data_IF_892530752136
#
_entry.id   IF_892530752136
#
_cell.length_a   1.000
_cell.length_b   1.000
_cell.length_c   1.000
_cell.angle_alpha   90.00
_cell.angle_beta   90.00
_cell.angle_gamma   90.00
#
_symmetry.space_group_name_H-M   'P 1'
#
loop_
_entity.id
_entity.type
_entity.pdbx_description
1 polymer ?
#
# COMPACT_ATOMS: atom_id res chain seq x y z
N UNK A 1 -64.55 15.80 -11.55
CA UNK A 1 -65.65 15.42 -11.01
C UNK A 1 -65.32 13.65 -11.43
N UNK A 2 -64.49 12.92 -11.30
CA UNK A 2 -63.47 12.34 -10.18
C UNK A 2 -64.49 11.34 -10.34
N UNK A 3 -63.58 9.93 -10.22
CA UNK A 3 -63.70 9.41 -8.99
C UNK A 3 -62.65 7.87 -9.48
N UNK A 4 -61.89 7.86 -8.53
CA UNK A 4 -60.48 6.53 -8.48
C UNK A 4 -60.69 6.30 -7.35
N UNK A 5 -60.63 4.83 -7.29
CA UNK A 5 -60.41 3.62 -6.39
C UNK A 5 -61.33 2.06 -6.87
N UNK A 6 -61.02 1.34 -7.03
CA UNK A 6 -60.21 0.66 -6.31
C UNK A 6 -59.88 -1.07 -6.72
N UNK A 7 -58.12 -1.05 -7.10
CA UNK A 7 -57.83 -2.51 -7.49
C UNK A 7 -57.18 -3.61 -6.61
N UNK A 8 -56.76 -2.80 -5.76
CA UNK A 8 -55.77 -3.19 -4.12
C UNK A 8 -56.57 -4.76 -3.31
N UNK A 9 -57.17 -5.57 -3.86
CA UNK A 9 -57.57 -6.66 -2.61
C UNK A 9 -57.56 -8.18 -3.32
N UNK A 10 -56.88 -8.67 -3.65
CA UNK A 10 -57.33 -9.93 -3.58
C UNK A 10 -55.95 -11.22 -4.11
N UNK A 11 -55.03 -11.52 -2.49
CA UNK A 11 -54.06 -12.41 -2.44
C UNK A 11 -53.90 -12.30 -0.80
N UNK A 12 -54.66 -13.24 -0.28
CA UNK A 12 -55.08 -13.64 0.75
C UNK A 12 -55.66 -15.06 1.29
N UNK A 13 -55.15 -16.07 0.75
CA UNK A 13 -55.57 -17.46 1.45
C UNK A 13 -55.09 -18.90 0.43
N UNK A 14 -54.13 -19.37 1.04
CA UNK A 14 -54.24 -20.27 1.60
C UNK A 14 -53.90 -21.66 1.07
N UNK A 15 -52.58 -22.29 2.00
CA UNK A 15 -51.98 -23.43 1.72
C UNK A 15 -50.63 -24.17 2.88
N UNK A 16 -51.32 -24.11 4.09
CA UNK A 16 -50.95 -25.00 4.91
C UNK A 16 -50.28 -26.52 5.03
N UNK A 17 -49.81 -26.98 4.71
CA UNK A 17 -49.09 -28.23 4.07
C UNK A 17 -48.67 -28.71 5.73
N UNK A 18 -49.35 -29.52 6.28
CA UNK A 18 -48.91 -30.35 7.44
C UNK A 18 -48.20 -31.38 6.72
N UNK A 19 -46.71 -31.43 8.03
CA UNK A 19 -45.80 -32.21 8.05
C UNK A 19 -45.94 -33.21 9.10
N UNK A 20 -46.46 -34.73 8.79
CA UNK A 20 -47.35 -35.29 9.61
C UNK A 20 -45.96 -35.84 9.88
N UNK A 21 -44.99 -36.22 11.01
CA UNK A 21 -44.05 -36.87 11.92
C UNK A 21 -44.68 -38.41 11.71
N UNK A 22 -43.71 -39.24 11.26
CA UNK A 22 -43.90 -40.63 12.32
C UNK A 22 -42.61 -41.07 12.81
N UNK A 23 -42.96 -41.45 13.99
CA UNK A 23 -42.39 -42.04 15.16
C UNK A 23 -41.52 -43.31 15.00
N UNK A 24 -40.60 -43.35 15.69
CA UNK A 24 -39.80 -44.26 16.47
C UNK A 24 -40.43 -45.92 15.97
N UNK A 25 -39.31 -46.45 15.60
CA UNK A 25 -39.39 -48.12 16.24
C UNK A 25 -37.96 -48.44 16.54
N UNK A 26 -37.52 -49.11 17.38
CA UNK A 26 -36.11 -49.66 17.73
C UNK A 26 -36.22 -50.96 17.78
N UNK A 27 -34.99 -51.22 17.27
CA UNK A 27 -34.50 -52.74 17.74
C UNK A 27 -34.27 -53.96 16.92
N UNK A 28 -33.45 -54.24 16.29
CA UNK A 28 -32.59 -55.60 17.18
C UNK A 28 -31.61 -56.26 15.37
N UNK A 29 -30.71 -56.53 16.27
CA UNK A 29 -29.89 -57.38 16.21
C UNK A 29 -30.24 -58.59 14.89
N UNK A 30 -29.31 -59.24 13.85
CA UNK A 30 -29.22 -60.76 13.36
C UNK A 30 -28.21 -60.65 12.66
N UNK A 31 -27.10 -61.60 13.03
CA UNK A 31 -25.93 -61.88 12.59
C UNK A 31 -25.98 -62.66 11.76
N UNK A 32 -25.51 -62.52 10.51
CA UNK A 32 -25.39 -64.17 9.45
C UNK A 32 -24.25 -63.91 8.85
N UNK A 33 -23.72 -64.77 9.32
CA UNK A 33 -21.88 -65.80 8.70
C UNK A 33 -22.75 -65.73 7.26
N UNK A 34 -21.71 -65.94 6.60
CA UNK A 34 -21.17 -66.32 4.96
C UNK A 34 -20.37 -67.29 5.11
N UNK A 35 -20.31 -68.87 4.07
CA UNK A 35 -18.96 -69.73 3.87
C UNK A 35 -18.40 -69.44 2.83
N UNK A 36 -16.91 -70.02 3.08
CA UNK A 36 -16.26 -69.44 1.80
C UNK A 36 -15.73 -70.30 1.17
N UNK A 37 -15.27 -69.21 -0.50
CA UNK A 37 -14.66 -70.68 -1.61
C UNK A 37 -13.37 -69.67 -2.37
N UNK A 38 -12.66 -70.98 -2.15
CA UNK A 38 -11.86 -71.34 -2.79
C UNK A 38 -10.88 -69.95 -3.55
N UNK A 39 -9.99 -69.89 -3.57
CA UNK A 39 -8.63 -69.24 -4.51
C UNK A 39 -8.36 -70.07 -6.12
N UNK A 40 -8.11 -69.47 -6.73
CA UNK A 40 -6.75 -69.93 -7.42
C UNK A 40 -5.71 -68.87 -7.61
N UNK A 41 -4.52 -69.36 -7.31
CA UNK A 41 -3.09 -69.18 -8.44
C UNK A 41 -2.64 -67.70 -9.01
N UNK A 42 -1.35 -67.01 -8.31
CA UNK A 42 -0.35 -67.04 -8.57
C UNK A 42 -0.30 -66.87 -9.95
N UNK A 43 0.24 -65.21 -10.86
CA UNK A 43 1.35 -65.19 -11.63
C UNK A 43 2.06 -63.64 -11.52
N UNK A 44 2.92 -63.62 -11.76
CA UNK A 44 3.97 -62.24 -11.05
C UNK A 44 4.00 -61.72 -12.56
N UNK A 45 4.74 -60.24 -12.87
CA UNK A 45 4.68 -59.69 -13.85
C UNK A 45 5.33 -57.90 -13.48
N UNK A 46 6.45 -57.53 -14.18
CA UNK A 46 7.10 -56.52 -13.43
C UNK A 46 7.41 -55.41 -13.31
N UNK A 47 7.98 -54.65 -11.98
CA UNK A 47 8.05 -53.45 -11.99
C UNK A 47 8.82 -52.85 -13.16
N UNK A 48 8.96 -51.94 -13.50
CA UNK A 48 9.47 -50.53 -14.28
C UNK A 48 9.55 -49.47 -13.58
N UNK A 49 11.02 -49.30 -13.41
CA UNK A 49 11.64 -48.05 -12.48
C UNK A 49 11.45 -46.57 -13.67
N UNK A 50 10.47 -45.78 -13.21
CA UNK A 50 10.84 -44.92 -13.92
C UNK A 50 12.33 -43.98 -13.78
N UNK A 51 12.59 -43.12 -14.55
CA UNK A 51 13.92 -42.42 -14.82
C UNK A 51 13.68 -40.85 -13.45
N UNK A 52 14.63 -40.91 -12.42
CA UNK A 52 14.52 -39.77 -11.69
C UNK A 52 15.28 -38.59 -12.58
N UNK A 53 14.40 -37.77 -12.90
CA UNK A 53 14.65 -36.31 -13.81
C UNK A 53 15.04 -35.49 -12.38
N UNK A 54 16.43 -35.42 -12.45
CA UNK A 54 17.19 -34.20 -11.53
C UNK A 54 16.98 -33.32 -11.82
N UNK A 55 16.39 -32.20 -11.32
CA UNK A 55 16.14 -30.68 -11.21
C UNK A 55 17.68 -29.68 -11.07
N UNK A 56 18.61 -30.39 -11.70
CA UNK A 56 19.48 -30.03 -12.06
C UNK A 56 20.07 -29.21 -13.50
N UNK A 57 19.39 -29.58 -14.10
CA UNK A 57 19.48 -29.10 -15.40
C UNK A 57 19.50 -27.72 -16.11
N UNK A 58 18.79 -27.12 -15.85
CA UNK A 58 17.96 -26.14 -16.05
C UNK A 58 18.34 -24.59 -15.53
N UNK A 59 19.77 -24.40 -15.39
CA UNK A 59 20.51 -22.98 -15.19
C UNK A 59 21.20 -22.77 -16.38
N UNK A 60 21.11 -21.70 -17.45
CA UNK A 60 22.34 -21.43 -18.31
C UNK A 60 23.25 -20.36 -17.41
N UNK A 61 24.42 -21.59 -17.49
CA UNK A 61 25.97 -20.76 -17.01
C UNK A 61 26.07 -19.70 -17.94
N UNK A 62 26.37 -18.67 -17.33
CA UNK A 62 26.88 -17.10 -17.42
C UNK A 62 27.93 -17.50 -17.72
N UNK A 63 28.64 -16.92 -18.91
CA UNK A 63 30.62 -17.03 -19.26
C UNK A 63 30.87 -15.91 -17.96
N UNK A 64 32.54 -16.57 -17.54
CA UNK A 64 33.25 -15.66 -16.50
C UNK A 64 34.17 -14.74 -17.44
N UNK A 65 34.13 -13.94 -16.91
CA UNK A 65 34.96 -12.57 -17.47
C UNK A 65 36.50 -12.78 -16.29
N UNK A 66 37.50 -12.47 -16.92
CA UNK A 66 38.80 -12.66 -16.49
C UNK A 66 39.30 -10.95 -15.71
N UNK A 67 40.02 -11.18 -14.76
CA UNK A 67 40.38 -10.06 -13.77
C UNK A 67 41.34 -9.46 -14.68
N UNK A 68 41.51 -7.88 -13.92
CA UNK A 68 42.48 -6.86 -14.45
C UNK A 68 42.69 -6.43 -12.79
N UNK A 69 43.92 -7.10 -11.79
CA UNK A 69 44.59 -6.23 -10.75
C UNK A 69 45.52 -5.22 -11.69
N UNK A 70 46.56 -4.34 -11.23
CA UNK A 70 47.35 -3.68 -10.83
C UNK A 70 47.14 -2.37 -12.10
N UNK A 71 47.20 -1.29 -11.43
CA UNK A 71 48.36 -0.42 -11.45
C UNK A 71 47.95 0.61 -10.74
N UNK A 72 48.75 0.97 -9.41
CA UNK A 72 49.09 1.98 -9.06
C UNK A 72 50.52 2.76 -9.49
N UNK A 73 50.08 4.04 -9.71
CA UNK A 73 51.08 4.62 -8.57
C UNK A 73 50.58 6.31 -8.02
N UNK A 74 51.25 6.73 -6.95
CA UNK A 74 51.96 6.96 -6.39
C UNK A 74 52.17 8.51 -5.54
N UNK A 75 52.76 8.67 -4.59
CA UNK A 75 52.50 9.45 -3.85
C UNK A 75 52.95 11.24 -4.21
N UNK A 76 52.70 12.01 -3.90
CA UNK A 76 52.80 13.57 -3.49
C UNK A 76 52.18 13.90 -2.09
N UNK A 77 53.18 14.35 -1.36
CA UNK A 77 52.80 15.05 -0.08
C UNK A 77 52.78 16.22 -0.83
N UNK A 78 51.84 17.08 -0.03
CA UNK A 78 52.28 18.64 -0.15
C UNK A 78 50.80 19.18 0.99
N UNK A 79 51.32 19.33 2.42
CA UNK A 79 51.39 20.13 3.23
C UNK A 79 51.58 21.47 3.23
N UNK A 80 50.63 22.60 3.43
CA UNK A 80 51.18 23.64 3.61
C UNK A 80 50.92 23.80 5.34
N UNK A 81 51.81 24.72 5.70
CA UNK A 81 51.70 24.74 7.43
C UNK A 81 50.66 25.69 7.44
N UNK A 82 50.32 25.35 8.84
CA UNK A 82 49.25 26.40 9.50
C UNK A 82 50.08 27.91 9.88
N UNK A 83 49.35 28.78 9.30
CA UNK A 83 49.32 30.52 9.56
C UNK A 83 48.71 30.55 10.42
N UNK A 84 49.34 31.72 11.67
CA UNK A 84 48.82 32.14 12.65
C UNK A 84 47.69 32.52 12.47
N UNK A 85 46.59 32.61 13.09
CA UNK A 85 45.03 33.59 12.96
C UNK A 85 45.26 34.14 14.29
N UNK A 86 45.48 35.56 14.53
CA UNK A 86 45.21 36.30 15.59
C UNK A 86 43.71 36.53 15.82
N UNK A 87 43.73 36.56 17.59
CA UNK A 87 42.30 37.11 18.15
C UNK A 87 41.41 38.05 17.35
N UNK A 88 40.15 37.83 17.09
CA UNK A 88 39.38 38.96 17.14
C UNK A 88 38.64 39.33 18.42
N UNK A 89 38.78 41.18 18.74
CA UNK A 89 38.31 41.52 20.31
C UNK A 89 36.38 41.11 20.29
N UNK A 90 36.40 41.42 21.71
CA UNK A 90 34.89 40.83 22.31
C UNK A 90 33.98 41.86 21.35
N UNK A 91 32.87 41.37 20.93
CA UNK A 91 31.55 41.99 20.61
C UNK A 91 30.30 42.32 21.48
N UNK A 92 30.38 43.79 21.81
CA UNK A 92 29.33 44.27 22.56
C UNK A 92 28.14 43.13 22.20
N UNK A 93 27.17 43.34 23.26
CA UNK A 93 26.07 42.51 23.01
C UNK A 93 24.58 43.53 22.87
N UNK A 94 24.18 43.59 21.81
CA UNK A 94 23.16 44.55 22.23
C UNK A 94 21.73 43.88 22.34
N UNK A 95 21.17 44.19 23.04
CA UNK A 95 19.66 43.30 23.43
C UNK A 95 18.35 43.24 22.03
N UNK A 96 17.65 42.57 21.98
CA UNK A 96 16.54 41.76 21.41
C UNK A 96 15.26 42.85 21.22
N UNK A 97 14.95 43.36 20.06
CA UNK A 97 14.30 44.76 19.83
C UNK A 97 13.09 43.68 19.63
N UNK A 98 11.68 43.92 20.79
CA UNK A 98 10.23 44.08 20.52
C UNK A 98 9.80 44.91 19.58
N UNK A 99 8.58 45.34 18.79
CA UNK A 99 8.47 46.15 18.26
C UNK A 99 6.45 46.40 18.25
N UNK A 100 5.76 47.35 18.44
CA UNK A 100 4.58 47.20 17.97
C UNK A 100 4.31 48.22 17.09
N UNK A 101 3.89 47.42 16.37
CA UNK A 101 3.02 48.18 14.86
C UNK A 101 1.90 48.46 14.56
N UNK A 102 1.34 49.32 14.19
CA UNK A 102 0.04 49.83 14.29
C UNK A 102 -0.24 49.63 12.27
N UNK A 103 -0.78 48.61 12.03
CA UNK A 103 -1.53 48.34 10.66
C UNK A 103 -2.74 48.74 10.11
N UNK A 104 -2.98 49.57 8.99
CA UNK A 104 -4.55 49.56 8.36
C UNK A 104 -4.91 49.08 7.36
N UNK A 105 -5.45 47.98 7.24
CA UNK A 105 -6.54 46.88 5.82
C UNK A 105 -6.71 48.31 5.33
N UNK A 106 -5.77 48.70 3.83
CA UNK A 106 -6.30 48.72 2.75
C UNK A 106 -6.73 48.37 1.48
N UNK A 107 -7.19 48.57 0.64
CA UNK A 107 -8.20 47.86 -0.32
C UNK A 107 -8.15 46.08 0.10
N UNK A 108 -8.72 45.39 1.50
CA UNK A 108 -9.01 44.22 1.68
C UNK A 108 -7.82 43.31 1.73
N UNK A 109 -6.55 44.01 2.01
CA UNK A 109 -5.18 43.49 1.82
C UNK A 109 -4.13 44.08 2.39
N UNK A 110 -3.42 43.72 3.80
CA UNK A 110 -2.58 44.35 4.24
C UNK A 110 -1.37 44.65 3.66
N UNK A 111 -0.71 43.66 2.74
CA UNK A 111 0.36 43.66 1.85
C UNK A 111 1.53 43.21 2.45
N UNK A 112 1.16 41.59 3.26
CA UNK A 112 2.86 41.43 3.65
C UNK A 112 2.31 39.68 3.86
N UNK A 113 2.75 38.97 3.18
CA UNK A 113 2.98 36.99 3.40
C UNK A 113 3.83 36.47 4.36
N UNK A 114 3.15 35.40 4.85
CA UNK A 114 3.42 35.09 6.39
C UNK A 114 4.00 33.51 5.73
N UNK A 115 4.67 33.18 6.71
CA UNK A 115 5.40 31.76 6.62
C UNK A 115 5.59 31.24 8.23
N UNK A 116 4.90 29.82 7.81
CA UNK A 116 5.57 28.99 9.32
C UNK A 116 7.12 28.43 9.90
N UNK A 117 7.10 29.09 10.80
CA UNK A 117 8.55 29.09 11.30
C UNK A 117 9.45 27.59 11.64
N UNK A 118 10.13 27.16 11.16
CA UNK A 118 10.94 26.11 11.21
C UNK A 118 10.87 25.54 13.29
N UNK A 119 10.09 24.71 13.57
CA UNK A 119 10.89 24.15 14.86
C UNK A 119 9.90 24.77 16.13
N UNK A 120 8.53 25.78 16.14
CA UNK A 120 8.61 26.73 16.95
C UNK A 120 7.48 27.25 16.01
N UNK A 121 6.14 27.08 17.45
CA UNK A 121 4.66 27.86 16.68
C UNK A 121 4.89 29.22 16.57
N UNK A 122 4.35 29.78 15.55
CA UNK A 122 3.99 31.50 15.60
C UNK A 122 4.46 31.42 13.67
N UNK A 123 4.15 32.81 13.39
CA UNK A 123 4.84 32.85 11.58
C UNK A 123 5.60 33.77 11.38
N UNK A 124 6.45 34.17 10.76
CA UNK A 124 7.64 34.90 10.23
C UNK A 124 7.12 35.47 9.12
N UNK A 125 7.24 36.88 8.86
CA UNK A 125 7.12 38.14 7.59
C UNK A 125 7.82 37.03 6.16
N UNK A 126 7.26 36.82 5.29
CA UNK A 126 8.39 35.73 4.34
C UNK A 126 8.02 36.60 3.07
N UNK A 127 6.99 37.91 2.87
CA UNK A 127 7.36 38.51 1.81
C UNK A 127 6.69 39.85 1.91
N UNK A 128 6.83 41.05 1.92
CA UNK A 128 6.19 42.63 1.78
C UNK A 128 6.41 43.36 0.70
N UNK A 129 4.73 43.29 0.21
CA UNK A 129 4.83 44.51 -0.76
C UNK A 129 4.90 45.72 -0.85
N UNK A 130 6.17 46.48 -1.63
CA UNK A 130 6.52 47.94 -1.46
C UNK A 130 5.43 48.91 -1.40
N UNK A 131 5.40 49.67 -0.65
CA UNK A 131 4.60 51.01 -0.72
C UNK A 131 3.02 50.67 -0.15
N UNK A 132 3.01 48.84 0.47
CA UNK A 132 1.80 48.43 1.22
C UNK A 132 1.77 49.26 2.70
N UNK A 133 0.56 49.29 2.92
CA UNK A 133 0.17 49.49 4.50
C UNK A 133 1.44 49.14 5.46
N UNK A 134 1.48 47.65 5.57
CA UNK A 134 2.88 46.88 6.14
C UNK A 134 4.23 47.65 6.24
N UNK A 135 4.39 48.09 5.17
CA UNK A 135 5.93 48.69 4.56
C UNK A 135 5.71 50.07 5.53
N UNK A 136 4.71 50.82 5.18
CA UNK A 136 4.77 51.99 5.77
C UNK A 136 4.61 51.87 7.39
N UNK A 137 4.37 50.98 7.46
CA UNK A 137 4.30 50.85 9.12
C UNK A 137 5.27 50.64 9.90
N UNK A 138 6.90 50.17 8.85
CA UNK A 138 7.81 49.57 9.41
C UNK A 138 7.83 47.85 9.44
N UNK A 139 7.06 46.94 8.90
CA UNK A 139 7.48 45.81 9.30
C UNK A 139 8.65 45.67 8.03
N UNK A 140 9.57 44.27 8.20
CA UNK A 140 10.47 44.14 7.19
C UNK A 140 9.82 42.45 7.54
N UNK A 141 10.90 42.08 6.32
CA UNK A 141 11.04 40.86 5.90
C UNK A 141 11.81 39.93 7.64
N UNK A 142 11.65 38.84 7.61
CA UNK A 142 12.12 38.40 9.25
C UNK A 142 11.71 38.26 9.88
N UNK A 143 11.22 39.45 10.21
CA UNK A 143 10.14 40.15 11.61
C UNK A 143 9.39 38.55 11.90
N UNK A 144 9.33 38.23 13.21
CA UNK A 144 8.74 36.98 13.54
C UNK A 144 7.47 37.98 14.47
N UNK A 145 6.02 37.44 14.38
CA UNK A 145 4.75 37.88 15.06
C UNK A 145 4.53 37.09 15.93
N UNK A 146 4.37 37.89 17.33
CA UNK A 146 3.99 37.44 18.25
C UNK A 146 2.98 37.78 19.10
N UNK A 147 2.33 38.77 18.49
CA UNK A 147 1.08 39.09 19.06
C UNK A 147 -0.23 39.85 17.98
N UNK A 148 -1.27 39.86 17.64
CA UNK A 148 -2.22 40.59 16.47
C UNK A 148 -3.55 40.86 18.09
N UNK A 149 -3.78 42.57 18.07
CA UNK A 149 -4.53 42.76 18.74
C UNK A 149 -4.18 42.81 19.92
N UNK A 150 -5.22 41.80 20.60
CA UNK A 150 -5.24 41.42 22.27
C UNK A 150 -4.94 39.54 22.04
N UNK A 151 -4.98 39.11 20.93
CA UNK A 151 -4.30 37.54 20.69
C UNK A 151 -2.77 37.21 20.86
N UNK A 152 -2.09 36.31 21.47
CA UNK A 152 -0.99 35.77 21.31
C UNK A 152 -0.64 34.65 20.01
N UNK A 153 -0.14 35.11 19.36
CA UNK A 153 0.25 33.85 18.14
C UNK A 153 1.40 33.19 17.71
N UNK A 154 2.05 33.78 19.23
CA UNK A 154 3.49 32.91 18.87
C UNK A 154 3.14 31.50 18.84
N UNK A 155 2.12 31.08 19.00
CA UNK A 155 2.11 29.18 19.71
C UNK A 155 0.92 29.31 18.52
N UNK A 156 0.30 29.33 17.96
CA UNK A 156 -0.80 29.61 16.26
C UNK A 156 -0.14 28.76 15.58
N UNK A 157 -0.99 27.73 15.11
CA UNK A 157 -0.51 27.15 13.70
C UNK A 157 -0.96 28.01 12.55
N UNK A 158 -0.18 28.24 11.49
CA UNK A 158 -0.61 29.20 10.42
C UNK A 158 -1.79 29.66 10.09
N UNK A 159 -2.36 28.41 9.85
CA UNK A 159 -3.97 28.70 9.37
C UNK A 159 -4.73 29.55 10.30
N UNK A 160 -4.60 29.24 11.43
CA UNK A 160 -5.07 29.89 12.46
C UNK A 160 -5.24 31.84 12.75
N UNK A 161 -3.63 31.54 12.36
CA UNK A 161 -3.01 33.47 12.32
C UNK A 161 -3.61 33.89 11.05
N UNK A 162 -3.60 33.08 9.83
CA UNK A 162 -3.90 33.62 8.70
C UNK A 162 -5.46 34.04 8.76
N UNK A 163 -6.14 32.99 9.27
CA UNK A 163 -7.79 33.40 9.54
C UNK A 163 -7.99 34.89 10.20
N UNK A 164 -7.23 35.10 11.56
CA UNK A 164 -7.19 36.11 12.11
C UNK A 164 -6.64 37.52 11.49
N UNK A 165 -6.22 37.10 10.78
CA UNK A 165 -5.53 38.34 9.52
C UNK A 165 -6.49 38.68 8.58
N UNK A 166 -7.49 37.69 8.27
CA UNK A 166 -8.27 37.67 7.51
C UNK A 166 -9.71 38.64 7.90
N UNK A 167 -10.15 37.87 9.24
CA UNK A 167 -10.98 38.48 9.76
C UNK A 167 -11.14 40.19 10.23
N UNK A 168 -10.10 40.87 9.98
CA UNK A 168 -9.89 42.16 10.19
C UNK A 168 -10.43 42.72 9.41
N UNK A 169 -11.44 43.94 9.48
CA UNK A 169 -12.53 44.48 8.55
C UNK A 169 -11.57 45.91 7.60
N UNK A 170 -11.66 45.67 6.49
CA UNK A 170 -10.85 46.68 5.42
C UNK A 170 -11.70 48.02 6.05
N UNK A 171 -10.12 49.05 6.33
CA UNK A 171 -9.96 50.19 6.87
C UNK A 171 -10.06 50.20 8.79
N UNK A 172 -9.78 49.24 9.13
CA UNK A 172 -9.70 48.76 10.10
C UNK A 172 -8.37 48.84 10.54
N UNK A 173 -7.47 49.46 11.96
CA UNK A 173 -6.48 49.31 12.27
C UNK A 173 -6.08 48.05 13.02
N UNK A 174 -4.66 47.15 12.95
CA UNK A 174 -4.21 46.22 13.37
C UNK A 174 -3.20 46.51 13.94
N UNK A 175 -3.04 45.81 15.47
CA UNK A 175 -1.99 46.38 16.87
C UNK A 175 -1.15 45.11 16.33
N UNK A 176 0.12 45.09 15.79
CA UNK A 176 0.80 43.92 15.41
C UNK A 176 2.23 44.01 16.26
N UNK A 177 2.48 42.81 17.55
CA UNK A 177 3.50 42.59 17.99
C UNK A 177 4.63 42.19 17.65
N UNK A 178 6.07 42.47 17.33
CA UNK A 178 7.07 41.73 16.48
C UNK A 178 8.17 41.91 16.83
N UNK A 179 8.51 40.75 16.81
CA UNK A 179 10.09 40.07 17.53
C UNK A 179 11.22 40.65 15.86
N UNK A 180 12.01 41.41 16.59
CA UNK A 180 13.01 41.55 15.59
C UNK A 180 14.12 41.00 15.60
N UNK A 181 14.93 39.90 15.08
CA UNK A 181 15.98 39.11 15.64
C UNK A 181 17.43 39.78 15.44
N UNK A 182 17.91 40.97 16.16
CA UNK A 182 18.73 41.26 16.35
C UNK A 182 20.32 40.87 15.39
N UNK A 183 20.06 40.74 13.82
CA UNK A 183 21.15 40.57 13.06
C UNK A 183 21.78 41.75 12.83
N UNK A 184 23.01 42.18 12.70
CA UNK A 184 23.61 43.66 12.55
C UNK A 184 22.98 43.83 10.66
N UNK A 185 22.80 45.49 10.39
CA UNK A 185 22.37 45.90 8.97
C UNK A 185 24.03 45.76 8.48
N UNK A 186 23.89 44.65 7.72
CA UNK A 186 24.61 44.82 6.79
C UNK A 186 25.06 46.29 6.16
N UNK A 187 25.81 47.13 6.52
CA UNK A 187 25.95 48.08 5.72
C UNK A 187 26.61 47.38 4.66
N UNK A 188 26.14 47.82 3.72
CA UNK A 188 26.67 47.41 1.85
C UNK A 188 28.04 47.73 2.01
N UNK A 189 29.17 46.69 1.65
CA UNK A 189 30.31 47.19 1.47
C UNK A 189 30.38 47.66 0.50
N UNK A 190 30.69 48.89 0.99
CA UNK A 190 31.01 49.92 -1.10
C UNK A 190 32.26 49.49 -1.34
N UNK A 191 31.72 48.20 -2.11
CA UNK A 191 32.57 47.52 -3.00
C UNK A 191 33.07 48.89 -3.73
N UNK A 192 34.48 49.27 -3.56
CA UNK A 192 35.35 49.22 -5.07
C UNK A 192 36.16 47.99 -5.22
N UNK A 193 35.03 47.06 -5.75
CA UNK A 193 35.73 45.75 -6.61
C UNK A 193 35.22 46.57 -7.92
N UNK A 194 36.36 46.39 -8.96
CA UNK A 194 35.63 47.42 -9.98
C UNK A 194 34.51 46.69 -10.65
N UNK A 195 33.19 47.59 -11.07
CA UNK A 195 32.23 47.48 -11.71
C UNK A 195 32.16 46.43 -12.85
N UNK A 196 33.17 45.93 -13.68
CA UNK A 196 33.49 45.20 -14.67
C UNK A 196 33.54 43.38 -14.17
N UNK A 197 33.66 43.49 -12.67
CA UNK A 197 33.35 42.05 -11.90
C UNK A 197 32.30 41.98 -11.19
N UNK A 198 30.98 42.89 -11.29
CA UNK A 198 30.59 42.84 -10.55
C UNK A 198 28.92 42.59 -11.67
N UNK A 199 29.46 43.50 -12.62
CA UNK A 199 28.95 43.07 -13.92
C UNK A 199 29.08 41.74 -14.76
N UNK A 200 29.92 41.15 -14.38
CA UNK A 200 30.19 39.78 -15.64
C UNK A 200 29.59 39.10 -14.62
N UNK A 201 29.41 38.89 -13.07
CA UNK A 201 28.67 38.09 -12.32
C UNK A 201 27.27 38.02 -12.53
N UNK A 202 26.37 39.63 -12.98
CA UNK A 202 25.02 39.60 -13.34
C UNK A 202 25.09 39.00 -14.46
N UNK A 203 25.89 39.12 -15.68
CA UNK A 203 25.83 38.58 -16.86
C UNK A 203 25.39 37.18 -16.91
N UNK A 204 26.48 36.34 -15.87
CA UNK A 204 26.64 34.73 -15.46
C UNK A 204 25.17 34.37 -15.46
N UNK A 205 25.02 34.99 -14.38
CA UNK A 205 23.85 34.88 -13.12
C UNK A 205 22.50 34.79 -14.29
N UNK A 206 22.47 35.51 -15.25
CA UNK A 206 20.95 36.06 -16.22
C UNK A 206 21.50 35.08 -17.33
N UNK A 207 22.39 34.70 -17.68
CA UNK A 207 23.06 34.00 -18.84
C UNK A 207 22.67 31.76 -18.21
N UNK A 208 22.92 32.16 -16.84
CA UNK A 208 22.17 30.64 -16.70
C UNK A 208 21.28 30.48 -15.91
N UNK A 209 20.44 31.77 -15.64
CA UNK A 209 18.75 32.16 -15.72
C UNK A 209 18.11 31.43 -17.01
N UNK A 210 18.62 32.03 -17.94
CA UNK A 210 18.45 31.92 -19.47
C UNK A 210 18.51 30.30 -19.78
N UNK A 211 19.68 30.02 -19.88
CA UNK A 211 19.93 28.38 -19.93
C UNK A 211 18.81 27.56 -18.99
N UNK A 212 18.60 28.08 -17.56
CA UNK A 212 17.20 27.23 -17.17
C UNK A 212 16.13 27.20 -17.57
N UNK A 213 15.96 28.30 -18.11
CA UNK A 213 14.46 28.66 -18.59
C UNK A 213 14.67 27.65 -19.83
N UNK A 214 15.48 28.06 -20.78
CA UNK A 214 15.69 27.00 -21.73
C UNK A 214 15.40 25.11 -21.76
N UNK A 215 16.12 25.25 -20.38
CA UNK A 215 16.07 23.48 -20.31
C UNK A 215 14.68 22.75 -19.42
N UNK A 216 13.79 24.66 -18.82
CA UNK A 216 12.40 24.01 -18.41
C UNK A 216 11.93 24.16 -19.58
N UNK A 217 11.90 24.99 -20.62
CA UNK A 217 11.12 24.57 -21.57
C UNK A 217 10.60 23.59 -22.63
N UNK A 218 12.36 22.72 -22.55
CA UNK A 218 12.84 21.67 -23.71
C UNK A 218 12.18 20.74 -22.20
N UNK A 219 12.23 20.24 -21.12
CA UNK A 219 11.37 19.41 -20.05
C UNK A 219 10.29 19.40 -20.32
N UNK A 220 9.64 20.73 -20.61
CA UNK A 220 7.68 20.70 -20.75
C UNK A 220 7.64 19.97 -21.94
N UNK A 221 8.14 20.22 -22.86
CA UNK A 221 8.33 19.35 -24.27
C UNK A 221 8.41 17.97 -24.34
N UNK A 222 9.33 17.58 -23.67
CA UNK A 222 9.50 16.03 -23.39
C UNK A 222 8.13 15.23 -22.61
N UNK A 223 7.76 16.50 -21.48
CA UNK A 223 6.58 15.63 -20.84
C UNK A 223 5.19 16.21 -21.37
N UNK A 224 5.15 16.52 -22.76
CA UNK A 224 4.03 16.65 -23.32
C UNK A 224 3.81 16.08 -24.76
N UNK A 225 4.92 15.30 -24.62
CA UNK A 225 5.41 13.98 -26.03
C UNK A 225 5.30 12.61 -25.04
N UNK A 226 5.58 12.85 -23.89
CA UNK A 226 5.18 11.57 -22.83
C UNK A 226 4.27 11.23 -22.92
N UNK A 227 3.33 12.24 -22.32
CA UNK A 227 1.82 12.16 -21.91
C UNK A 227 1.26 11.76 -23.32
N UNK A 228 1.42 12.38 -24.67
CA UNK A 228 0.55 11.80 -25.76
C UNK A 228 1.02 10.10 -26.23
N UNK A 229 2.29 9.87 -25.93
CA UNK A 229 2.71 8.83 -25.84
C UNK A 229 1.99 7.17 -24.55
N UNK A 230 2.05 7.82 -23.82
CA UNK A 230 1.25 7.11 -22.73
C UNK A 230 -0.28 7.05 -23.20
N UNK A 231 -0.71 8.57 -23.61
CA UNK A 231 -2.29 8.31 -24.16
C UNK A 231 -2.29 7.21 -25.71
N UNK A 232 -1.63 7.33 -26.35
CA UNK A 232 -1.53 6.21 -27.50
C UNK A 232 -1.22 4.54 -27.07
N UNK A 233 -0.47 4.72 -26.04
CA UNK A 233 -0.63 3.54 -25.27
C UNK A 233 -1.62 2.64 -24.91
N UNK A 234 -2.62 3.52 -24.09
CA UNK A 234 -3.51 2.92 -23.49
C UNK A 234 -4.44 2.90 -24.33
N UNK A 235 -5.02 4.48 -25.35
CA UNK A 235 -5.29 3.83 -26.33
C UNK A 235 -5.24 2.14 -27.42
N UNK A 236 -4.52 2.03 -27.59
CA UNK A 236 -3.52 0.50 -28.14
C UNK A 236 -4.48 -0.52 -27.56
N UNK A 237 -4.18 -0.55 -26.02
CA UNK A 237 -4.51 -1.47 -25.38
C UNK A 237 -5.85 -1.44 -24.90
N UNK A 238 -6.71 -0.96 -24.81
CA UNK A 238 -8.25 -0.40 -25.05
C UNK A 238 -8.74 -1.00 -26.24
N UNK A 239 -8.39 -0.91 -26.97
CA UNK A 239 -8.91 -1.14 -28.97
C UNK A 239 -8.06 -3.10 -28.65
N UNK A 240 -7.16 -3.35 -28.09
CA UNK A 240 -7.11 -5.15 -28.40
C UNK A 240 -7.94 -5.34 -27.53
N UNK A 241 -7.95 -5.14 -25.97
CA UNK A 241 -8.84 -5.50 -25.18
C UNK A 241 -10.71 -5.74 -25.59
N UNK A 242 -11.04 -4.82 -26.37
CA UNK A 242 -12.07 -4.32 -27.35
C UNK A 242 -12.43 -5.57 -27.99
N UNK A 243 -11.13 -5.95 -29.23
CA UNK A 243 -10.99 -6.64 -29.78
C UNK A 243 -11.07 -8.40 -29.69
N UNK A 244 -10.29 -8.51 -28.21
CA UNK A 244 -10.12 -9.88 -27.64
C UNK A 244 -12.04 -10.04 -27.15
N UNK A 245 -13.02 -9.06 -26.56
CA UNK A 245 -13.85 -9.10 -26.13
C UNK A 245 -14.52 -9.77 -26.87
N UNK A 246 -14.71 -8.85 -28.23
CA UNK A 246 -15.71 -9.15 -29.50
C UNK A 246 -15.55 -10.83 -29.99
N UNK A 247 -13.96 -11.27 -29.78
CA UNK A 247 -13.84 -12.41 -30.20
C UNK A 247 -14.53 -13.70 -29.55
N UNK A 248 -14.23 -13.29 -28.05
CA UNK A 248 -15.03 -13.79 -26.63
C UNK A 248 -16.59 -14.27 -27.12
N UNK A 249 -17.31 -13.03 -27.34
CA UNK A 249 -18.66 -13.22 -27.08
C UNK A 249 -19.07 -13.66 -28.40
N UNK A 250 -17.76 -13.53 -29.62
CA UNK A 250 -18.57 -14.52 -30.94
C UNK A 250 -18.33 -15.67 -30.59
N UNK A 251 -17.51 -16.20 -30.32
CA UNK A 251 -17.29 -17.88 -29.30
C UNK A 251 -18.37 -18.08 -28.89
N UNK A 252 -18.84 -17.18 -27.65
CA UNK A 252 -19.46 -17.49 -26.87
C UNK A 252 -21.11 -17.60 -27.33
N UNK A 253 -21.59 -16.82 -28.82
CA UNK A 253 -22.54 -16.77 -28.97
C UNK A 253 -22.42 -18.31 -30.39
N UNK A 254 -21.19 -18.72 -30.92
CA UNK A 254 -21.37 -19.63 -31.78
C UNK A 254 -21.60 -20.74 -31.05
N UNK A 255 -21.01 -21.12 -29.93
CA UNK A 255 -20.92 -22.30 -29.02
C UNK A 255 -22.37 -22.70 -27.76
N UNK A 256 -23.51 -20.83 -28.12
CA UNK A 256 -25.22 -20.90 -27.82
C UNK A 256 -25.72 -21.56 -28.93
N UNK A 257 -25.00 -21.11 -29.92
CA UNK A 257 -26.08 -21.77 -30.90
C UNK A 257 -25.73 -23.55 -31.56
N UNK A 258 -24.22 -23.70 -31.71
CA UNK A 258 -24.01 -25.67 -31.31
C UNK A 258 -25.17 -26.41 -30.44
N UNK A 259 -25.05 -25.73 -29.21
CA UNK A 259 -25.59 -26.35 -28.08
C UNK A 259 -27.11 -26.25 -28.28
N UNK A 260 -27.94 -25.34 -28.98
CA UNK A 260 -29.36 -24.99 -29.43
C UNK A 260 -29.34 -26.28 -30.46
N UNK A 261 -29.16 -26.30 -31.56
CA UNK A 261 -28.25 -27.31 -32.58
C UNK A 261 -28.62 -28.64 -32.11
N UNK A 262 -27.67 -28.87 -31.33
CA UNK A 262 -27.26 -30.19 -30.37
C UNK A 262 -28.59 -31.00 -29.90
N UNK A 263 -29.64 -29.99 -29.11
CA UNK A 263 -30.51 -29.67 -28.29
C UNK A 263 -31.77 -30.61 -29.12
N UNK A 264 -31.43 -29.47 -30.36
CA UNK A 264 -33.02 -29.56 -31.62
C UNK A 264 -32.83 -31.51 -32.12
N UNK A 265 -31.62 -31.61 -32.54
CA UNK A 265 -31.11 -32.75 -33.24
C UNK A 265 -31.49 -33.85 -31.91
N UNK A 266 -30.99 -33.66 -30.62
CA UNK A 266 -31.17 -35.11 -29.73
C UNK A 266 -33.44 -35.06 -29.44
N UNK A 267 -33.57 -33.56 -29.14
CA UNK A 267 -35.24 -33.66 -29.42
C UNK A 267 -35.52 -34.61 -30.58
N UNK A 268 -35.27 -34.27 -31.59
CA UNK A 268 -35.73 -35.09 -33.32
C UNK A 268 -35.71 -36.36 -33.13
N UNK A 269 -33.88 -37.18 -32.58
CA UNK A 269 -34.16 -38.35 -32.17
C UNK A 269 -34.60 -38.96 -31.10
N UNK A 270 -34.98 -38.46 -30.21
CA UNK A 270 -35.86 -38.93 -29.43
C UNK A 270 -37.47 -39.17 -29.85
N UNK A 271 -37.75 -38.15 -30.97
CA UNK A 271 -39.30 -38.53 -31.40
C UNK A 271 -39.51 -39.29 -32.58
N UNK A 272 -37.99 -39.78 -33.24
CA UNK A 272 -37.85 -40.83 -33.99
C UNK A 272 -37.85 -42.23 -33.52
N UNK A 273 -36.71 -42.05 -32.54
CA UNK A 273 -37.21 -43.12 -31.50
C UNK A 273 -38.66 -43.58 -31.36
N UNK A 274 -39.11 -42.87 -30.93
CA UNK A 274 -40.45 -43.07 -30.18
C UNK A 274 -41.41 -43.39 -31.03
N UNK A 275 -40.97 -43.54 -32.17
CA UNK A 275 -42.03 -43.63 -33.85
C UNK A 275 -41.61 -44.95 -33.98
N UNK A 276 -40.16 -45.26 -33.86
CA UNK A 276 -39.77 -46.34 -34.11
C UNK A 276 -40.06 -47.80 -32.76
N UNK A 277 -40.02 -46.69 -31.83
CA UNK A 277 -40.70 -47.82 -30.62
C UNK A 277 -42.11 -48.22 -30.59
N UNK A 278 -42.94 -47.63 -31.66
CA UNK A 278 -44.12 -47.66 -32.09
C UNK A 278 -44.61 -48.84 -33.26
N UNK A 279 -43.17 -48.96 -34.22
CA UNK A 279 -43.26 -49.51 -35.17
C UNK A 279 -42.46 -50.53 -35.06
N UNK A 280 -43.19 -51.96 -34.20
CA UNK A 280 -42.52 -53.50 -34.53
C UNK A 280 -40.87 -53.45 -35.46
N UNK A 281 -39.84 -53.57 -34.79
CA UNK A 281 -38.51 -54.22 -34.93
C UNK A 281 -37.83 -53.91 -36.06
N UNK A 282 -37.63 -53.08 -36.61
CA UNK A 282 -36.20 -52.61 -37.70
C UNK A 282 -35.06 -52.80 -36.84
N UNK A 283 -34.26 -54.25 -36.66
CA UNK A 283 -33.30 -54.37 -36.34
C UNK A 283 -32.24 -52.94 -36.42
N UNK A 284 -31.94 -52.34 -37.52
CA UNK A 284 -31.09 -51.61 -37.91
C UNK A 284 -31.22 -50.13 -37.05
N UNK A 285 -32.78 -49.87 -36.86
CA UNK A 285 -32.77 -48.33 -36.03
C UNK A 285 -32.24 -49.16 -34.21
N UNK A 286 -32.26 -50.14 -34.03
CA UNK A 286 -31.92 -50.56 -32.56
C UNK A 286 -30.21 -50.28 -32.32
N UNK A 287 -29.66 -50.78 -33.81
CA UNK A 287 -28.17 -50.57 -33.66
C UNK A 287 -27.72 -49.53 -34.33
N UNK A 288 -28.35 -48.31 -34.59
CA UNK A 288 -28.03 -47.04 -34.70
C UNK A 288 -28.23 -46.49 -33.29
N UNK A 289 -29.07 -46.56 -32.49
CA UNK A 289 -29.31 -46.29 -30.95
C UNK A 289 -28.18 -46.54 -30.13
N UNK A 290 -28.02 -48.18 -30.08
CA UNK A 290 -27.03 -48.30 -29.59
C UNK A 290 -25.52 -47.95 -29.77
N UNK A 291 -25.16 -47.52 -31.23
CA UNK A 291 -24.15 -47.18 -31.53
C UNK A 291 -24.37 -45.56 -30.55
N UNK A 292 -25.28 -44.39 -30.88
CA UNK A 292 -24.98 -43.35 -30.03
C UNK A 292 -25.04 -43.47 -28.45
N UNK A 293 -25.51 -44.33 -28.26
CA UNK A 293 -25.43 -44.90 -26.75
C UNK A 293 -23.99 -45.11 -26.37
N UNK A 294 -23.59 -45.95 -26.74
CA UNK A 294 -22.04 -46.08 -26.94
C UNK A 294 -21.32 -44.98 -26.75
N UNK A 295 -21.37 -44.18 -28.14
CA UNK A 295 -20.66 -42.96 -28.20
C UNK A 295 -20.82 -42.29 -27.15
N UNK A 296 -21.97 -41.66 -26.86
CA UNK A 296 -22.71 -40.96 -25.61
C UNK A 296 -21.86 -41.02 -24.27
N UNK A 297 -21.67 -42.61 -23.84
CA UNK A 297 -21.29 -43.58 -22.65
C UNK A 297 -19.53 -43.52 -23.14
N UNK A 298 -19.04 -43.47 -23.87
CA UNK A 298 -17.24 -43.11 -24.03
C UNK A 298 -16.79 -41.57 -24.30
N UNK A 299 -18.19 -40.40 -24.37
CA UNK A 299 -17.95 -39.11 -23.77
C UNK A 299 -17.65 -39.00 -22.54
N UNK A 300 -18.92 -38.90 -22.14
CA UNK A 300 -18.85 -39.08 -20.86
C UNK A 300 -17.89 -39.71 -19.85
N UNK A 301 -17.04 -40.54 -20.30
CA UNK A 301 -16.16 -41.27 -19.59
C UNK A 301 -14.59 -39.80 -19.84
N UNK A 302 -14.52 -39.48 -21.33
CA UNK A 302 -13.65 -38.65 -21.67
C UNK A 302 -13.88 -37.91 -21.02
N UNK A 303 -14.59 -37.17 -20.38
CA UNK A 303 -15.02 -35.75 -19.75
C UNK A 303 -14.83 -35.95 -18.01
N UNK A 304 -15.25 -37.51 -17.84
CA UNK A 304 -14.77 -37.91 -16.33
C UNK A 304 -12.94 -37.82 -15.78
N UNK A 305 -12.86 -38.11 -16.92
CA UNK A 305 -11.73 -38.26 -17.07
C UNK A 305 -10.47 -37.19 -17.28
N UNK A 306 -11.29 -36.48 -18.05
CA UNK A 306 -10.47 -34.51 -18.32
C UNK A 306 -11.20 -33.98 -17.27
N UNK A 307 -12.17 -34.37 -16.02
CA UNK A 307 -12.07 -33.64 -14.74
C UNK A 307 -11.41 -34.09 -13.53
N UNK A 308 -11.10 -35.27 -13.73
CA UNK A 308 -9.85 -36.11 -12.38
C UNK A 308 -8.95 -35.23 -13.22
N UNK A 309 -8.18 -35.36 -14.62
CA UNK A 309 -7.29 -34.50 -14.74
C UNK A 309 -6.78 -33.26 -14.42
N UNK A 310 -7.99 -32.54 -13.93
CA UNK A 310 -8.01 -31.21 -13.58
C UNK A 310 -8.22 -31.02 -12.15
N UNK A 311 -8.72 -32.08 -11.47
CA UNK A 311 -8.69 -32.08 -10.43
C UNK A 311 -7.29 -32.55 -9.48
N UNK A 312 -6.58 -33.10 -10.09
CA UNK A 312 -5.24 -33.49 -9.66
C UNK A 312 -4.36 -32.23 -10.00
N UNK A 313 -4.14 -31.41 -11.38
CA UNK A 313 -3.80 -30.16 -11.54
C UNK A 313 -3.80 -29.05 -10.67
N UNK A 314 -4.49 -29.16 -10.14
CA UNK A 314 -5.59 -28.43 -9.09
C UNK A 314 -4.59 -28.27 -7.62
N UNK A 315 -5.05 -29.91 -7.05
CA UNK A 315 -4.41 -30.47 -6.14
C UNK A 315 -2.68 -30.30 -6.03
N UNK A 316 -2.45 -30.27 -7.34
CA UNK A 316 -0.76 -29.97 -7.39
C UNK A 316 -0.41 -28.68 -7.12
N UNK A 317 -0.93 -27.76 -8.13
CA UNK A 317 -1.32 -26.24 -7.74
C UNK A 317 -1.43 -25.76 -6.31
N UNK A 318 -2.19 -26.25 -5.81
CA UNK A 318 -2.58 -26.18 -4.13
C UNK A 318 -0.99 -26.37 -3.44
N UNK A 319 -0.92 -27.54 -4.16
CA UNK A 319 0.19 -27.59 -3.02
C UNK A 319 1.57 -26.85 -3.08
N UNK A 320 1.81 -26.80 -4.05
CA UNK A 320 3.26 -26.07 -4.95
C UNK A 320 3.16 -24.16 -3.83
N UNK A 321 1.81 -23.83 -4.08
CA UNK A 321 1.49 -22.74 -3.60
C UNK A 321 1.43 -22.49 -1.79
N UNK A 322 1.23 -23.86 -1.04
CA UNK A 322 1.58 -24.15 0.13
C UNK A 322 2.85 -24.20 0.83
N UNK A 323 3.59 -25.16 -0.71
CA UNK A 323 5.22 -24.92 -0.48
C UNK A 323 5.90 -23.75 -0.75
N UNK A 324 5.50 -22.79 -1.79
CA UNK A 324 6.32 -21.39 -1.91
C UNK A 324 5.53 -20.55 -0.70
N UNK A 325 4.82 -20.53 -0.45
CA UNK A 325 3.80 -19.65 0.89
C UNK A 325 4.84 -19.86 2.20
N UNK A 326 5.29 -20.80 2.29
CA UNK A 326 6.21 -21.24 3.66
C UNK A 326 7.54 -20.65 3.37
N UNK A 327 7.88 -20.88 2.60
CA UNK A 327 9.25 -19.81 1.96
C UNK A 327 9.48 -18.48 2.09
N UNK A 328 8.23 -17.65 1.42
CA UNK A 328 8.13 -16.33 1.48
C UNK A 328 7.36 -16.27 2.94
N UNK A 329 7.02 -16.63 3.69
CA UNK A 329 6.41 -16.41 5.45
C UNK A 329 7.40 -16.41 5.90
N UNK A 330 8.96 -16.94 6.27
CA UNK A 330 10.02 -16.34 6.94
C UNK A 330 10.56 -14.77 6.16
N UNK A 331 10.48 -14.41 4.59
CA UNK A 331 10.98 -13.46 4.17
C UNK A 331 10.13 -12.39 4.41
N UNK A 332 8.48 -12.76 4.78
CA UNK A 332 7.32 -11.31 5.03
C UNK A 332 7.86 -11.18 6.33
N UNK A 333 8.08 -12.21 7.77
CA UNK A 333 8.51 -12.18 8.61
C UNK A 333 9.55 -11.29 9.11
N UNK A 334 10.76 -11.80 8.33
CA UNK A 334 12.21 -10.52 8.09
C UNK A 334 11.83 -9.23 7.67
N UNK A 335 10.99 -9.29 6.52
CA UNK A 335 10.79 -7.56 6.25
C UNK A 335 10.07 -6.39 7.03
N UNK A 336 8.95 -7.34 7.72
CA UNK A 336 8.08 -6.61 8.86
C UNK A 336 8.54 -6.46 9.74
N UNK A 337 9.79 -6.90 10.34
CA UNK A 337 10.62 -6.47 11.55
C UNK A 337 11.61 -5.42 11.09
N UNK A 338 12.26 -5.69 9.75
CA UNK A 338 13.12 -4.72 9.02
C UNK A 338 12.25 -3.48 8.98
N UNK A 339 11.30 -3.37 8.53
CA UNK A 339 10.51 -1.88 8.40
C UNK A 339 10.22 -1.38 10.01
N UNK A 340 9.47 -2.24 10.54
CA UNK A 340 9.51 -2.25 12.53
C UNK A 340 10.74 -1.25 13.23
N UNK A 341 11.79 -1.79 12.85
CA UNK A 341 13.06 -1.40 13.58
C UNK A 341 13.78 -0.26 12.83
N UNK A 342 13.34 0.10 11.65
CA UNK A 342 13.83 1.35 11.42
C UNK A 342 12.90 2.10 11.62
N UNK A 343 11.40 2.12 11.25
CA UNK A 343 10.44 2.48 11.78
C UNK A 343 10.51 3.00 13.51
N UNK A 344 10.83 2.51 14.40
CA UNK A 344 11.70 2.60 15.72
C UNK A 344 12.35 3.46 15.70
N UNK A 345 13.78 3.22 15.21
CA UNK A 345 14.28 4.06 15.14
C UNK A 345 14.51 5.38 14.98
N UNK A 346 13.89 5.43 13.45
CA UNK A 346 13.21 7.00 13.20
C UNK A 346 12.55 7.58 14.63
N UNK A 347 11.96 6.70 15.21
CA UNK A 347 11.11 7.61 16.07
C UNK A 347 11.96 8.20 17.25
N UNK A 348 13.09 6.73 17.72
CA UNK A 348 14.80 7.57 18.84
C UNK A 348 14.92 8.92 18.43
N UNK A 349 15.47 8.42 16.96
CA UNK A 349 16.11 10.10 16.18
C UNK A 349 15.16 10.87 16.89
N UNK A 350 13.30 11.11 16.03
CA UNK A 350 13.00 12.41 16.74
C UNK A 350 12.69 12.54 18.23
N UNK A 351 12.66 11.86 18.84
CA UNK A 351 12.83 11.72 20.41
C UNK A 351 14.03 12.64 20.93
N UNK A 352 15.11 12.28 20.42
CA UNK A 352 16.10 12.84 20.82
C UNK A 352 16.53 13.87 20.22
N UNK A 353 15.98 14.43 19.00
CA UNK A 353 15.54 15.76 18.81
C UNK A 353 14.84 17.01 19.60
N UNK A 354 13.88 15.97 20.34
CA UNK A 354 12.89 16.79 20.73
C UNK A 354 13.49 17.36 21.71
N UNK A 355 14.34 16.11 23.00
CA UNK A 355 14.67 16.45 24.10
C UNK A 355 15.74 17.57 24.54
N UNK A 356 15.87 18.10 23.24
CA UNK A 356 17.05 19.20 22.80
C UNK A 356 16.14 20.66 23.63
N UNK A 357 15.27 20.52 23.45
CA UNK A 357 13.84 21.82 23.69
C UNK A 357 13.11 21.19 24.42
N UNK A 358 13.48 21.54 25.61
CA UNK A 358 12.98 22.05 27.65
C UNK A 358 11.93 21.81 27.60
N UNK A 359 11.07 23.08 26.52
CA UNK A 359 9.91 23.48 26.57
C UNK A 359 8.82 23.61 25.40
N UNK A 360 8.97 22.72 24.30
CA UNK A 360 8.09 21.92 23.66
C UNK A 360 8.24 20.44 23.58
N UNK A 361 7.25 19.90 24.46
CA UNK A 361 7.32 18.37 23.90
C UNK A 361 6.25 17.88 23.55
N UNK A 362 6.58 18.11 21.77
CA UNK A 362 5.76 17.57 20.83
C UNK A 362 5.29 15.99 21.53
N UNK A 363 4.36 16.06 21.58
CA UNK A 363 4.12 14.53 22.02
C UNK A 363 3.75 13.57 20.51
N UNK A 364 4.83 12.83 20.38
CA UNK A 364 4.90 11.86 19.47
C UNK A 364 3.83 10.61 19.37
N UNK A 365 3.47 10.27 18.28
CA UNK A 365 2.25 9.99 17.98
C UNK A 365 2.10 8.78 18.89
N UNK A 366 0.66 7.95 19.63
CA UNK A 366 0.90 6.88 20.81
C UNK A 366 1.55 5.62 19.68
N UNK A 367 0.98 5.64 18.09
CA UNK A 367 0.91 4.02 17.58
C UNK A 367 2.24 4.77 16.29
N UNK A 368 2.59 3.32 15.48
CA UNK A 368 4.10 3.65 14.68
C UNK A 368 2.95 2.60 13.68
N UNK A 369 2.93 3.10 12.79
CA UNK A 369 2.63 2.39 11.04
C UNK A 369 3.63 2.16 10.20
N UNK A 370 3.51 0.73 9.96
CA UNK A 370 4.54 -0.11 8.61
C UNK A 370 3.60 -0.24 7.91
N UNK A 371 4.13 0.20 6.56
CA UNK A 371 3.75 -0.40 4.98
C UNK A 371 4.46 -1.48 4.25
N UNK A 372 4.43 -2.80 3.83
CA UNK A 372 4.69 -4.27 3.02
C UNK A 372 4.43 -3.91 2.18
N UNK A 373 5.04 -4.46 0.55
CA UNK A 373 4.24 -4.11 -0.56
C UNK A 373 5.16 -5.26 -0.99
N UNK A 374 4.43 -5.92 -2.10
CA UNK A 374 4.69 -7.45 -2.39
C UNK A 374 4.34 -8.26 -1.74
N UNK A 375 2.85 -8.16 -1.21
CA UNK A 375 3.35 -9.61 -0.21
C UNK A 375 1.83 -10.24 -0.40
N UNK A 376 2.35 -11.48 -1.02
CA UNK A 376 1.40 -12.55 -1.52
C UNK A 376 0.09 -12.85 -0.96
N UNK A 377 -0.98 -12.92 -1.19
CA UNK A 377 -2.10 -12.98 -0.49
C UNK A 377 -1.90 -14.41 0.76
N UNK A 378 -1.29 -15.33 -0.28
CA UNK A 378 -1.35 -16.80 0.67
C UNK A 378 -0.14 -16.71 1.96
N UNK A 379 0.47 -16.33 1.89
CA UNK A 379 1.98 -15.57 2.74
C UNK A 379 1.39 -14.65 3.78
N UNK A 380 0.07 -13.41 3.75
CA UNK A 380 -0.07 -13.26 4.24
C UNK A 380 -0.87 -13.80 5.25
N UNK A 381 -1.91 -14.61 4.48
CA UNK A 381 -3.12 -15.27 5.68
C UNK A 381 -2.19 -16.60 6.07
N UNK A 382 -0.82 -17.14 5.80
CA UNK A 382 -0.54 -17.75 6.75
C UNK A 382 -0.06 -17.21 8.34
N UNK A 383 0.82 -16.10 7.81
CA UNK A 383 0.84 -15.03 9.12
C UNK A 383 0.00 -14.60 9.60
N UNK A 384 -1.10 -14.13 9.11
CA UNK A 384 -2.85 -14.18 9.79
C UNK A 384 -3.09 -14.93 10.40
N UNK A 385 -3.02 -15.92 10.26
CA UNK A 385 -3.79 -17.57 10.52
C UNK A 385 -5.38 -17.22 10.22
N UNK A 386 -5.35 -16.96 9.23
CA UNK A 386 -6.66 -16.87 8.22
C UNK A 386 -6.85 -18.22 7.05
N UNK A 387 -7.62 -19.00 7.16
CA UNK A 387 -7.93 -19.83 6.17
C UNK A 387 -8.14 -19.47 4.92
N UNK A 388 -7.54 -19.47 3.44
CA UNK A 388 -7.70 -19.24 2.40
C UNK A 388 -9.08 -19.56 2.05
N UNK A 389 -9.93 -18.97 1.61
CA UNK A 389 -11.15 -19.63 1.40
C UNK A 389 -11.50 -19.34 -0.73
N UNK A 390 -11.70 -20.72 -1.00
CA UNK A 390 -11.46 -20.71 -2.73
C UNK A 390 -12.96 -20.78 -3.18
N UNK A 391 -12.92 -20.31 -4.57
CA UNK A 391 -14.39 -20.38 -5.21
C UNK A 391 -14.47 -21.74 -5.97
N UNK A 392 -15.67 -22.03 -6.09
CA UNK A 392 -15.99 -23.15 -6.82
C UNK A 392 -15.39 -23.98 -7.72
N UNK A 393 -14.44 -22.73 -8.76
CA UNK A 393 -13.60 -23.23 -9.69
C UNK A 393 -12.21 -23.23 -9.31
N UNK A 394 -11.88 -23.23 -7.62
CA UNK A 394 -10.87 -23.60 -7.21
C UNK A 394 -9.56 -22.47 -7.07
N UNK A 395 -9.99 -20.97 -7.53
CA UNK A 395 -9.24 -20.03 -7.02
C UNK A 395 -9.58 -19.52 -5.65
N UNK A 396 -8.44 -18.61 -5.29
CA UNK A 396 -8.66 -18.10 -4.08
C UNK A 396 -9.35 -16.88 -4.12
N UNK A 397 -10.46 -16.59 -3.14
CA UNK A 397 -11.19 -15.50 -3.11
C UNK A 397 -10.31 -14.29 -2.07
N UNK A 398 -10.22 -13.30 -3.33
CA UNK A 398 -8.95 -12.09 -3.16
C UNK A 398 -10.11 -10.58 -2.28
N UNK A 399 -10.36 -11.36 -1.02
CA UNK A 399 -10.96 -9.98 -0.15
C UNK A 399 -10.31 -9.76 0.54
N UNK A 400 -10.34 -8.06 0.59
CA UNK A 400 -9.45 -7.34 1.55
C UNK A 400 -9.70 -7.57 2.93
N UNK A 401 -9.16 -7.81 3.80
CA UNK A 401 -8.64 -7.82 5.58
C UNK A 401 -8.50 -7.07 6.30
N UNK A 402 -9.42 -7.01 7.50
CA UNK A 402 -8.65 -6.12 8.28
C UNK A 402 -9.09 -6.98 9.69
N UNK A 403 -7.92 -6.99 10.47
CA UNK A 403 -8.43 -7.83 12.13
C UNK A 403 -7.44 -7.14 12.80
N UNK A 404 -7.80 -7.56 14.23
CA UNK A 404 -6.96 -6.76 15.26
C UNK A 404 -6.09 -8.29 15.94
N UNK A 405 -4.78 -8.13 15.93
CA UNK A 405 -4.08 -9.33 16.52
C UNK A 405 -3.76 -9.25 17.67
N UNK A 406 -4.03 -9.82 18.77
CA UNK A 406 -3.69 -9.76 20.41
C UNK A 406 -2.27 -9.68 20.23
N UNK A 407 -1.95 -9.02 21.91
CA UNK A 407 -0.57 -8.96 22.12
C UNK A 407 0.28 -10.56 22.45
N UNK A 408 -0.24 -11.18 22.82
CA UNK A 408 0.12 -12.72 22.45
C UNK A 408 0.90 -13.22 21.56
N UNK A 409 -0.03 -13.08 19.98
CA UNK A 409 0.15 -13.55 19.20
C UNK A 409 1.27 -12.51 18.46
N UNK A 410 1.52 -11.15 18.40
CA UNK A 410 2.42 -10.25 17.92
C UNK A 410 4.00 -10.71 18.81
N UNK A 411 4.34 -11.06 20.39
CA UNK A 411 4.47 -11.67 21.01
C UNK A 411 5.44 -13.11 20.33
N UNK A 412 4.48 -13.97 20.08
CA UNK A 412 4.67 -15.44 19.72
C UNK A 412 5.36 -15.61 18.47
N UNK A 413 5.07 -14.55 17.53
CA UNK A 413 5.20 -14.32 16.05
C UNK A 413 6.97 -13.72 15.89
N UNK A 414 6.83 -12.55 16.53
CA UNK A 414 7.90 -11.79 16.40
C UNK A 414 9.25 -11.62 17.46
N UNK A 415 8.63 -12.08 18.29
CA UNK A 415 9.68 -12.39 20.10
C UNK A 415 9.87 -10.91 19.98
N UNK A 416 11.56 -11.07 20.61
CA UNK A 416 12.11 -9.84 20.74
C UNK A 416 13.02 -9.18 20.01
N UNK A 417 12.30 -9.33 18.54
CA UNK A 417 12.84 -8.04 17.70
C UNK A 417 11.74 -7.63 17.19
N UNK A 418 10.65 -6.99 18.09
CA UNK A 418 9.63 -5.59 18.34
C UNK A 418 10.48 -4.91 19.40
N UNK A 419 11.65 -5.12 19.89
CA UNK A 419 12.57 -4.09 20.46
C UNK A 419 13.75 -3.39 20.14
N UNK A 420 13.56 -2.23 20.18
CA UNK A 420 14.66 -1.34 19.99
C UNK A 420 15.44 -0.39 20.69
N UNK A 421 16.51 -0.85 21.71
CA UNK A 421 17.68 -0.05 22.21
C UNK A 421 17.96 1.60 21.70
N UNK A 422 17.01 2.39 22.38
CA UNK A 422 17.38 3.67 22.22
C UNK A 422 18.83 4.30 22.34
N UNK A 423 18.62 3.39 23.74
CA UNK A 423 20.15 4.07 24.58
C UNK A 423 20.33 2.79 25.64
N UNK A 424 21.33 2.64 26.33
CA UNK A 424 21.83 1.81 27.72
C UNK A 424 20.79 1.79 28.46
N UNK A 425 19.61 0.54 28.58
CA UNK A 425 18.69 0.90 29.78
C UNK A 425 17.15 1.12 28.92
N UNK A 426 17.27 1.54 28.44
CA UNK A 426 15.69 2.42 27.00
C UNK A 426 15.58 1.89 26.49
N UNK A 427 14.81 0.76 26.16
CA UNK A 427 14.30 0.67 25.22
C UNK A 427 12.98 1.08 24.87
N UNK A 428 12.19 0.70 23.47
CA UNK A 428 11.28 1.29 22.78
C UNK A 428 11.12 0.16 22.61
N UNK A 429 9.59 -0.42 22.75
CA UNK A 429 8.69 -1.63 22.43
C UNK A 429 7.54 -1.72 21.82
N UNK A 430 7.55 -2.10 20.22
CA UNK A 430 6.07 -2.34 19.92
C UNK A 430 5.46 -3.43 20.88
N UNK A 431 4.12 -2.72 21.31
CA UNK A 431 3.28 -3.59 21.66
C UNK A 431 1.61 -3.59 21.36
N UNK A 432 1.29 -4.85 21.62
CA UNK A 432 0.08 -4.71 20.68
C UNK A 432 -1.19 -4.50 21.24
N UNK A 433 -2.27 -4.44 21.24
CA UNK A 433 -2.43 -4.82 19.64
C UNK A 433 -2.80 -4.45 18.71
N UNK A 434 -2.25 -4.99 17.81
CA UNK A 434 -1.91 -5.00 16.47
C UNK A 434 -3.06 -4.34 15.33
N UNK A 435 -3.16 -3.34 14.29
CA UNK A 435 -4.17 -3.48 13.73
C UNK A 435 -3.79 -3.76 12.26
N UNK A 436 -4.05 -4.88 11.37
CA UNK A 436 -3.49 -5.01 10.45
C UNK A 436 -4.69 -4.98 9.02
N UNK A 437 -4.15 -4.50 8.13
CA UNK A 437 -5.01 -4.56 6.98
C UNK A 437 -3.99 -4.62 5.72
N UNK A 438 -4.57 -5.49 4.82
CA UNK A 438 -3.95 -6.40 3.62
C UNK A 438 -4.99 -6.25 2.57
N UNK A 439 -4.79 -5.68 1.32
CA UNK A 439 -4.97 -5.57 0.29
C UNK A 439 -4.57 -6.46 -0.99
N UNK A 440 -5.48 -7.61 -1.13
CA UNK A 440 -4.79 -8.67 -2.23
C UNK A 440 -4.75 -8.08 -3.64
N UNK A 441 -5.26 -7.10 -3.79
CA UNK A 441 -5.56 -6.18 -5.21
C UNK A 441 -3.86 -5.96 -5.53
N UNK A 442 -3.45 -4.89 -4.39
CA UNK A 442 -2.40 -3.91 -4.40
C UNK A 442 -1.12 -5.16 -3.80
N UNK A 443 -1.53 -6.19 -3.22
CA UNK A 443 -0.38 -6.66 -2.21
C UNK A 443 0.15 -5.82 -1.23
N UNK A 444 -0.26 -5.00 -0.44
CA UNK A 444 -0.26 -4.16 0.32
C UNK A 444 -0.83 -4.54 1.91
N UNK A 445 0.45 -4.73 2.49
CA UNK A 445 0.11 -4.95 4.07
C UNK A 445 0.30 -3.80 4.88
N UNK A 446 -0.38 -3.28 5.85
CA UNK A 446 -0.51 -2.41 6.56
C UNK A 446 -0.55 -2.70 8.20
N UNK A 447 0.54 -2.49 8.89
CA UNK A 447 -0.09 -2.82 10.10
C UNK A 447 0.35 -1.97 11.14
N UNK A 448 -0.51 -1.48 12.19
CA UNK A 448 -0.07 -0.48 12.81
C UNK A 448 -0.28 -1.00 14.24
N UNK A 449 0.55 -0.47 14.95
CA UNK A 449 1.18 -1.02 16.43
C UNK A 449 1.01 0.13 17.27
N UNK A 450 0.81 -0.25 18.62
CA UNK A 450 1.31 1.18 19.19
C UNK A 450 2.76 0.76 20.43
N UNK A 451 3.02 1.65 21.15
CA UNK A 451 4.42 1.82 21.38
C UNK A 451 4.50 2.01 23.03
N UNK A 452 5.71 1.60 23.59
CA UNK A 452 5.77 1.71 25.02
C UNK A 452 7.44 1.68 25.14
N UNK A 453 7.77 2.77 26.03
CA UNK A 453 8.82 2.75 26.79
C UNK A 453 9.09 2.15 27.66
N UNK A 454 10.17 1.35 27.51
CA UNK A 454 10.52 0.35 28.71
C UNK A 454 12.12 0.87 29.12
N UNK A 455 12.32 1.39 30.62
CA UNK A 455 13.38 1.76 31.43
C UNK A 455 13.51 1.04 31.95
N UNK A 456 14.80 -0.20 31.98
CA UNK A 456 15.41 -0.92 33.14
C UNK A 456 15.51 -0.06 34.65
N UNK A 457 16.24 0.74 34.51
CA UNK A 457 16.19 1.71 35.53
C UNK A 457 15.17 2.18 35.99
N UNK A 458 14.06 2.36 35.44
CA UNK A 458 12.42 2.69 36.44
C UNK A 458 12.12 1.29 36.77
N UNK A 459 12.57 0.28 36.15
CA UNK A 459 11.81 -1.36 36.36
C UNK A 459 12.43 -1.20 37.94
N UNK A 460 13.71 -1.46 37.58
CA UNK A 460 14.80 -1.54 39.00
C UNK A 460 14.55 -0.62 39.97
N UNK A 461 13.88 0.88 39.90
CA UNK A 461 13.27 1.24 40.85
C UNK A 461 12.04 1.40 41.36
N UNK A 462 11.28 0.39 40.40
CA UNK A 462 9.70 0.12 41.05
C UNK A 462 9.98 -0.94 41.88
N UNK A 463 10.92 -2.27 41.46
CA UNK A 463 11.09 -3.24 42.75
C UNK A 463 11.64 -3.11 43.33
N UNK A 464 12.40 -2.01 43.87
CA UNK A 464 13.44 -1.80 45.27
C UNK A 464 12.39 -0.98 46.54
N UNK A 465 11.34 -0.13 44.76
CA UNK A 465 10.56 0.44 46.62
C UNK A 465 9.38 -0.72 47.15
N UNK A 466 8.69 -2.12 46.18
CA UNK A 466 7.94 -2.74 46.27
C UNK A 466 8.72 -3.92 48.08
N UNK A 467 9.88 -3.84 48.05
CA UNK A 467 10.71 -4.52 48.34
C UNK A 467 11.30 -3.50 49.97
#
# INVERSE_FOLDING_TARGET
MDDRGDWEAALADGGHMDFMGDASLSSALLLRQSPPTKAPSLVPSPLSPLPSLSLDDLLPSAPVSPGLAAILPGDVHLFPNPLVATLPPPAVVVAPQCIDLRIVKENGVLGFGVVPRRGMGGVQVSTLQPASSADRAGLRIDDCLLRIGVNDVGSMALNDVVEQLKAVRPGEAIMLRVYRPTAPPTKKPRLMAPENALKKQVDAAAKDLANAIAEKTKLADRNTALRKRVQEIVIKADETLLQVTKEKDATIAKLTQDKADVAQALATLQAQMRIEARTLFDAKGNAEIKAQLDAAVLRIADLEDAERKRSAAKKHYVSVQAALAGKLLAQLETRVVEHLQIALATMAAARAATKSNAYNAATLPPTLTITVELCRPTTVFQLLDVTTVYDAFGFPVLTPLRLTWPAARAYAVFGQRLVYEERTGVNLVASGPVETKFDPTTELLEMTWKWSEHSVLREIGRSIRLA
#
